data_IF_552471264267
#
_entry.id   IF_552471264267
#
_cell.length_a   1.000
_cell.length_b   1.000
_cell.length_c   1.000
_cell.angle_alpha   90.00
_cell.angle_beta   90.00
_cell.angle_gamma   90.00
#
_symmetry.space_group_name_H-M   'P 1'
#
loop_
_entity.id
_entity.type
_entity.pdbx_description
1 polymer ?
#
# COMPACT_ATOMS: atom_id res chain seq x y z
N UNK A 1 -4.73 1.52 24.69
CA UNK A 1 -3.83 2.80 23.69
C UNK A 1 -4.06 2.94 22.08
N UNK A 2 -4.88 3.70 21.83
CA UNK A 2 -4.86 3.76 20.41
C UNK A 2 -3.34 3.96 19.51
N UNK A 3 -3.18 3.04 18.89
CA UNK A 3 -1.87 3.36 17.99
C UNK A 3 -1.85 4.62 17.12
N UNK A 4 -0.61 5.38 17.46
CA UNK A 4 -1.00 6.79 16.50
C UNK A 4 -1.14 6.55 14.79
N UNK A 5 -1.23 7.66 14.44
CA UNK A 5 -1.20 7.37 13.15
C UNK A 5 -0.43 8.49 12.18
N UNK A 6 -0.38 8.02 11.36
CA UNK A 6 1.07 9.13 10.14
C UNK A 6 0.34 9.79 9.25
N UNK A 7 0.10 10.94 8.53
CA UNK A 7 -0.31 11.76 7.60
C UNK A 7 0.90 11.32 6.01
N UNK A 8 0.69 10.96 5.24
CA UNK A 8 1.41 10.77 3.72
C UNK A 8 0.73 11.92 2.94
N UNK A 9 1.30 12.68 2.88
CA UNK A 9 1.27 13.49 1.14
C UNK A 9 1.49 13.69 0.46
N UNK A 10 0.91 13.04 -0.82
CA UNK A 10 1.28 12.87 -2.21
C UNK A 10 2.13 13.38 -3.06
N UNK A 11 1.08 15.29 -2.55
CA UNK A 11 1.82 16.01 -3.18
C UNK A 11 3.50 16.73 -2.70
N UNK A 12 3.16 15.98 -1.77
CA UNK A 12 5.15 16.46 -1.14
C UNK A 12 5.68 15.18 -1.11
N UNK A 13 5.25 14.40 -1.38
CA UNK A 13 5.46 12.50 -1.38
C UNK A 13 6.75 12.43 -0.04
N UNK A 14 6.21 12.58 0.94
CA UNK A 14 6.42 13.12 2.64
C UNK A 14 5.45 13.24 3.82
N UNK A 15 6.26 12.72 4.61
CA UNK A 15 4.99 12.96 5.93
C UNK A 15 4.81 13.97 6.64
N UNK A 16 3.96 14.08 6.75
CA UNK A 16 3.55 15.30 7.93
C UNK A 16 4.84 15.50 9.14
N UNK A 17 4.98 16.46 9.38
CA UNK A 17 5.93 16.67 10.66
C UNK A 17 5.20 16.55 11.99
N UNK A 18 5.75 16.73 12.79
CA UNK A 18 4.34 17.13 14.52
C UNK A 18 4.18 18.69 14.39
N UNK A 19 3.17 18.63 15.02
CA UNK A 19 2.43 20.08 15.00
C UNK A 19 2.00 20.73 13.86
N UNK A 20 1.56 19.32 13.17
CA UNK A 20 0.93 20.22 11.57
C UNK A 20 1.90 21.22 11.10
N UNK A 21 3.22 21.04 11.25
CA UNK A 21 3.80 22.21 10.43
C UNK A 21 5.31 21.43 9.73
N UNK A 22 5.01 21.73 8.57
CA UNK A 22 5.71 21.34 7.57
C UNK A 22 5.88 19.45 7.52
N UNK A 23 6.72 18.82 6.07
CA UNK A 23 7.23 17.24 5.79
C UNK A 23 8.73 17.29 6.02
N UNK A 24 8.54 15.86 6.39
CA UNK A 24 10.01 15.07 6.51
C UNK A 24 9.95 13.95 5.58
N UNK A 25 10.55 13.67 4.72
CA UNK A 25 11.19 12.14 4.08
C UNK A 25 11.15 11.15 5.26
N UNK A 26 11.73 11.54 6.90
CA UNK A 26 12.13 10.09 8.02
C UNK A 26 10.87 10.01 8.42
N UNK A 27 10.44 8.92 8.24
CA UNK A 27 8.86 8.31 9.33
C UNK A 27 9.19 8.51 10.78
N UNK A 28 10.44 8.44 11.35
CA UNK A 28 10.93 8.68 12.87
C UNK A 28 10.64 9.70 13.22
N UNK A 29 10.94 11.26 12.17
CA UNK A 29 10.57 12.25 12.25
C UNK A 29 8.89 12.96 11.65
N UNK A 30 8.32 11.97 11.48
CA UNK A 30 7.03 12.23 11.12
C UNK A 30 6.15 12.49 12.73
N UNK A 31 5.24 13.40 12.46
CA UNK A 31 4.00 13.71 13.65
C UNK A 31 3.03 12.43 13.64
N UNK A 32 3.07 12.08 14.61
CA UNK A 32 2.12 11.10 15.33
C UNK A 32 0.89 12.16 15.96
N UNK A 33 -0.39 11.39 15.30
CA UNK A 33 -1.65 11.71 15.60
C UNK A 33 -2.76 10.69 16.38
N UNK A 34 -3.47 11.08 16.85
CA UNK A 34 -5.03 10.37 16.75
C UNK A 34 -5.69 10.09 15.98
N UNK A 35 -6.29 9.13 15.64
CA UNK A 35 -6.73 8.50 14.63
C UNK A 35 -8.24 9.21 13.76
N UNK A 36 -8.70 9.89 15.01
CA UNK A 36 -10.16 11.14 14.81
C UNK A 36 -9.27 12.29 14.04
N UNK A 37 -7.63 12.71 14.89
CA UNK A 37 -7.18 13.86 14.27
C UNK A 37 -7.19 13.86 12.72
N UNK A 38 -5.93 12.42 12.93
CA UNK A 38 -5.64 11.98 10.74
C UNK A 38 -6.54 12.51 10.12
N UNK A 39 -7.42 11.37 10.40
CA UNK A 39 -8.93 11.54 9.11
C UNK A 39 -9.68 13.23 9.12
N UNK A 40 -9.02 14.11 10.30
CA UNK A 40 -9.91 15.08 10.39
C UNK A 40 -8.35 15.81 9.40
N UNK A 41 -7.82 15.98 9.45
CA UNK A 41 -6.95 16.61 9.03
C UNK A 41 -6.42 15.99 7.42
N UNK A 42 -6.76 14.14 6.88
CA UNK A 42 -6.61 14.47 5.69
C UNK A 42 -7.58 14.67 4.73
N UNK A 43 -8.83 14.34 5.36
CA UNK A 43 -9.98 14.46 4.95
C UNK A 43 -9.96 15.91 4.46
N UNK A 44 -9.70 17.85 5.23
CA UNK A 44 -10.16 18.71 4.96
C UNK A 44 -8.93 19.61 3.81
N UNK A 45 -8.35 18.41 3.86
CA UNK A 45 -7.12 18.65 2.28
C UNK A 45 -7.92 19.47 1.15
N UNK A 46 -7.02 20.41 0.74
CA UNK A 46 -7.67 21.37 -0.24
C UNK A 46 -8.47 20.60 -1.86
N UNK A 47 -9.57 20.15 -1.65
CA UNK A 47 -9.94 19.31 -2.90
C UNK A 47 -10.25 18.13 -2.61
N UNK A 48 -10.46 17.69 -1.28
CA UNK A 48 -10.80 16.51 -0.63
C UNK A 48 -10.53 15.23 -1.20
N UNK A 49 -11.79 14.22 -1.80
CA UNK A 49 -11.36 13.01 -2.23
C UNK A 49 -11.86 12.76 -3.21
N UNK A 50 -11.87 12.88 -4.72
CA UNK A 50 -12.20 13.21 -5.95
C UNK A 50 -11.85 11.78 -6.38
N UNK A 51 -13.26 11.03 -6.85
CA UNK A 51 -13.42 10.03 -7.25
C UNK A 51 -12.34 9.94 -8.87
N UNK A 52 -11.32 8.73 -8.61
CA UNK A 52 -10.51 8.85 -10.31
C UNK A 52 -9.03 9.85 -9.45
N UNK A 53 -9.05 10.36 -9.11
CA UNK A 53 -8.00 11.08 -8.31
C UNK A 53 -7.01 10.61 -7.02
N UNK A 54 -5.70 10.34 -7.00
CA UNK A 54 -4.91 9.78 -6.02
C UNK A 54 -5.73 10.68 -4.56
N UNK A 55 -5.74 10.40 -3.43
CA UNK A 55 -5.97 11.34 -2.46
C UNK A 55 -4.86 12.50 -2.09
N UNK A 56 -4.77 13.47 -1.92
CA UNK A 56 -3.35 14.58 -1.91
C UNK A 56 -3.05 14.29 -0.25
N UNK A 57 -3.99 13.53 0.51
CA UNK A 57 -2.77 13.25 1.49
C UNK A 57 -3.97 11.92 2.44
N UNK A 58 -3.15 11.22 2.98
CA UNK A 58 -3.51 9.89 2.97
C UNK A 58 -3.08 9.40 4.56
N UNK A 59 -4.03 9.28 5.81
CA UNK A 59 -3.55 8.78 7.07
C UNK A 59 -3.52 7.66 7.22
N UNK A 60 -2.78 6.59 7.80
CA UNK A 60 -2.18 5.47 8.11
C UNK A 60 -1.67 4.74 9.37
N UNK A 61 -2.26 4.16 10.31
CA UNK A 61 -1.49 3.15 11.32
C UNK A 61 0.14 3.76 11.32
N UNK A 62 0.78 3.43 12.49
CA UNK A 62 1.81 3.83 12.47
C UNK A 62 2.42 2.49 12.07
N UNK A 63 1.91 1.46 12.87
CA UNK A 63 2.51 0.49 12.23
C UNK A 63 2.35 -0.01 11.04
N UNK A 64 1.35 0.42 10.24
CA UNK A 64 1.24 -0.13 9.06
C UNK A 64 2.56 0.79 8.22
N UNK A 65 2.26 1.70 8.74
CA UNK A 65 3.67 2.88 8.18
C UNK A 65 5.07 2.25 8.25
N UNK A 66 5.18 2.01 9.30
CA UNK A 66 6.43 1.66 9.84
C UNK A 66 7.17 -0.07 9.37
N UNK A 67 5.56 -0.86 9.04
CA UNK A 67 6.20 -2.10 7.99
C UNK A 67 6.81 -1.88 6.82
N UNK A 68 6.00 -0.88 6.16
CA UNK A 68 5.99 -0.42 4.92
C UNK A 68 7.70 0.58 5.09
N UNK A 69 8.14 1.10 5.98
CA UNK A 69 9.46 2.01 5.70
C UNK A 69 10.88 1.05 6.34
N UNK A 70 10.17 0.12 7.24
CA UNK A 70 11.49 -0.92 7.57
C UNK A 70 11.65 -2.26 6.71
N UNK A 71 10.61 -2.32 5.41
CA UNK A 71 11.29 -3.35 4.69
C UNK A 71 12.23 -2.66 3.64
N UNK A 72 13.65 -3.15 3.93
CA UNK A 72 14.59 -2.27 2.92
C UNK A 72 14.43 -3.29 2.02
N UNK A 73 13.65 -4.17 1.21
CA UNK A 73 13.72 -4.86 0.81
C UNK A 73 12.46 -5.40 0.14
N UNK A 74 11.90 -4.27 0.12
CA UNK A 74 10.62 -4.54 -0.65
C UNK A 74 10.48 -4.45 -1.90
N UNK A 75 11.43 -3.63 -2.60
CA UNK A 75 11.70 -3.34 -4.17
C UNK A 75 12.89 -4.91 -4.46
N UNK A 76 13.96 -4.92 -3.46
CA UNK A 76 14.62 -6.93 -4.25
C UNK A 76 13.43 -7.67 -4.01
N UNK A 77 12.52 -7.75 -2.58
CA UNK A 77 11.42 -8.88 -2.74
C UNK A 77 10.55 -9.06 -4.48
N UNK A 78 10.35 -7.79 -4.60
CA UNK A 78 9.69 -7.73 -5.84
C UNK A 78 10.03 -7.87 -7.10
N UNK A 79 11.31 -7.17 -7.04
CA UNK A 79 12.05 -7.86 -8.22
C UNK A 79 12.54 -8.93 -8.69
N UNK A 80 12.72 -9.72 -7.25
CA UNK A 80 13.60 -11.40 -7.05
C UNK A 80 12.25 -12.51 -6.79
N UNK A 81 10.88 -11.62 -6.97
CA UNK A 81 10.00 -12.65 -6.99
C UNK A 81 9.70 -13.38 -7.70
N UNK A 82 9.38 -14.81 -7.59
CA UNK A 82 9.55 -15.56 -7.91
C UNK A 82 8.40 -16.59 -8.37
N UNK A 83 7.84 -17.07 -9.52
CA UNK A 83 6.98 -18.22 -9.39
C UNK A 83 7.33 -19.27 -9.08
N UNK A 84 6.12 -20.77 -8.50
CA UNK A 84 6.20 -21.50 -8.37
C UNK A 84 7.11 -21.83 -9.79
N UNK A 85 7.43 -21.85 -10.96
CA UNK A 85 7.74 -22.28 -11.47
C UNK A 85 9.57 -22.08 -11.66
N UNK A 86 9.35 -21.41 -10.82
CA UNK A 86 11.38 -20.11 -10.59
C UNK A 86 11.00 -19.43 -11.91
N UNK A 87 9.92 -18.93 -12.81
CA UNK A 87 10.46 -18.17 -13.39
C UNK A 87 10.07 -16.87 -12.78
N UNK A 88 10.85 -15.12 -13.09
CA UNK A 88 9.76 -14.18 -12.25
C UNK A 88 8.83 -14.05 -12.57
N UNK A 89 8.39 -13.50 -11.19
CA UNK A 89 7.02 -13.45 -10.77
C UNK A 89 6.78 -12.00 -11.61
N UNK A 90 5.87 -11.64 -12.97
CA UNK A 90 5.40 -10.89 -13.45
C UNK A 90 4.04 -10.08 -12.97
N UNK A 91 3.03 -10.95 -12.14
CA UNK A 91 1.99 -10.72 -11.88
C UNK A 91 1.46 -11.46 -10.45
N UNK A 92 0.47 -10.54 -10.12
CA UNK A 92 0.02 -11.50 -8.76
C UNK A 92 -1.48 -12.07 -9.69
N UNK A 93 -1.96 -13.42 -8.50
CA UNK A 93 -3.32 -13.83 -8.97
C UNK A 93 -3.79 -14.56 -7.72
N UNK A 94 -4.72 -14.45 -7.12
CA UNK A 94 -5.30 -14.89 -6.03
C UNK A 94 -4.38 -14.78 -4.81
N UNK A 95 -3.55 -13.15 -4.70
CA UNK A 95 -2.80 -13.07 -3.64
C UNK A 95 -1.48 -13.77 -4.02
N UNK A 96 -1.18 -14.48 -4.51
CA UNK A 96 -0.10 -15.16 -5.11
C UNK A 96 1.22 -14.65 -6.20
N UNK A 97 2.47 -15.03 -5.76
CA UNK A 97 3.17 -13.91 -6.99
C UNK A 97 3.39 -15.35 -7.95
N UNK A 98 2.85 -14.87 -9.46
CA UNK A 98 3.17 -15.77 -10.49
C UNK A 98 3.55 -15.19 -12.02
N UNK A 99 3.99 -15.82 -12.62
CA UNK A 99 4.10 -15.83 -13.86
C UNK A 99 2.82 -15.43 -14.65
N UNK A 100 2.77 -14.52 -15.84
CA UNK A 100 1.89 -14.36 -16.64
C UNK A 100 1.07 -15.64 -17.30
N UNK A 101 2.27 -17.01 -17.47
CA UNK A 101 2.08 -17.96 -17.99
C UNK A 101 0.89 -18.74 -17.19
N UNK A 102 1.94 -18.84 -15.96
CA UNK A 102 1.00 -20.09 -14.81
C UNK A 102 -0.31 -19.19 -14.15
N UNK A 103 -0.34 -17.60 -14.56
CA UNK A 103 -1.44 -17.21 -13.81
C UNK A 103 -2.60 -17.28 -14.60
N UNK A 104 -2.06 -17.34 -16.21
CA UNK A 104 -3.29 -17.61 -17.23
C UNK A 104 -4.13 -18.87 -17.09
N UNK A 105 -2.64 -20.09 -16.91
CA UNK A 105 -3.05 -21.43 -16.25
C UNK A 105 -4.07 -21.46 -15.85
N UNK A 106 -3.71 -21.07 -14.17
CA UNK A 106 -4.66 -21.06 -13.20
C UNK A 106 -6.08 -20.25 -13.35
N UNK A 107 -5.89 -19.57 -13.96
CA UNK A 107 -7.29 -18.80 -14.42
C UNK A 107 -8.13 -19.42 -15.58
N UNK A 108 -7.57 -20.08 -16.08
CA UNK A 108 -8.57 -21.05 -17.03
C UNK A 108 -8.77 -22.54 -16.51
N UNK A 109 -7.96 -23.05 -15.69
CA UNK A 109 -8.16 -24.10 -14.72
C UNK A 109 -9.29 -23.77 -13.99
N UNK A 110 -8.93 -22.54 -13.14
CA UNK A 110 -10.34 -22.39 -12.43
C UNK A 110 -11.50 -22.46 -13.02
N UNK A 111 -11.82 -21.89 -14.36
CA UNK A 111 -12.73 -21.33 -15.12
C UNK A 111 -13.04 -22.84 -15.84
N UNK A 112 -12.74 -24.05 -15.93
CA UNK A 112 -12.82 -25.16 -16.69
C UNK A 112 -13.59 -25.53 -15.23
N UNK A 113 -12.91 -26.36 -13.95
CA UNK A 113 -13.60 -26.53 -12.88
C UNK A 113 -14.94 -26.01 -12.60
N UNK A 114 -14.93 -24.88 -12.79
CA UNK A 114 -16.23 -24.05 -12.72
C UNK A 114 -17.67 -24.55 -13.64
N UNK A 115 -17.34 -25.04 -14.57
CA UNK A 115 -18.00 -25.25 -15.85
C UNK A 115 -18.50 -27.20 -15.72
N UNK A 116 -17.70 -27.01 -14.85
CA UNK A 116 -17.69 -29.21 -14.40
C UNK A 116 -19.31 -29.51 -14.23
N UNK A 117 -20.32 -30.03 -14.37
CA UNK A 117 -21.69 -30.41 -14.08
C UNK A 117 -21.43 -31.24 -13.06
N UNK A 118 -22.03 -31.38 -11.88
CA UNK A 118 -22.00 -31.98 -10.31
C UNK A 118 -23.18 -33.35 -10.46
#
# INVERSE_FOLDING_TARGET
MDKPYLIWSNEHRAWWSPNRCGYTTVIEKAGRYERVEAIAIASAARGGWVAGKNPPEIALPEADALDQALSPNRLEAYLNARCQCGQPATTKYDGDQMCEPCATYCARRDFEEADMPG
#
